data_IF_514147036688
#
_entry.id   IF_514147036688
#
_cell.length_a   1.000
_cell.length_b   1.000
_cell.length_c   1.000
_cell.angle_alpha   90.00
_cell.angle_beta   90.00
_cell.angle_gamma   90.00
#
_symmetry.space_group_name_H-M   'P 1'
#
loop_
_entity.id
_entity.type
_entity.pdbx_description
1 polymer ?
#
# COMPACT_ATOMS: atom_id res chain seq x y z
N UNK A 1 -8.48 -20.37 -3.07
CA UNK A 1 -7.79 -19.59 -2.41
C UNK A 1 -7.51 -18.28 -2.95
N UNK A 2 -7.90 -16.95 -2.10
CA UNK A 2 -8.12 -15.49 -2.78
C UNK A 2 -6.73 -14.93 -2.69
N UNK A 3 -6.70 -14.31 -3.83
CA UNK A 3 -5.53 -13.38 -3.93
C UNK A 3 -5.63 -12.04 -3.19
N UNK A 4 -4.43 -11.32 -2.73
CA UNK A 4 -4.89 -10.25 -1.70
C UNK A 4 -3.76 -9.57 -2.49
N UNK A 5 -4.84 -8.03 -3.04
CA UNK A 5 -3.83 -7.18 -3.68
C UNK A 5 -4.16 -6.02 -2.58
N UNK A 6 -2.77 -5.31 -2.38
CA UNK A 6 -2.51 -4.42 -1.89
C UNK A 6 -2.35 -3.28 -2.74
N UNK A 7 -2.63 -1.84 -2.54
CA UNK A 7 -2.28 -0.26 -3.22
C UNK A 7 -1.68 0.41 -2.50
N UNK A 8 -0.57 1.06 -3.34
CA UNK A 8 0.66 1.94 -2.93
C UNK A 8 -0.02 3.09 -3.52
N UNK A 9 -0.90 3.84 -2.70
CA UNK A 9 -0.94 5.64 -3.47
C UNK A 9 -0.31 6.42 -3.77
N UNK A 10 0.41 6.52 -4.44
CA UNK A 10 1.66 7.72 -4.61
C UNK A 10 1.50 8.12 -6.42
N UNK A 11 2.31 9.35 -6.46
CA UNK A 11 2.52 10.00 -7.92
C UNK A 11 3.32 9.86 -7.87
N UNK A 12 4.38 10.15 -9.64
CA UNK A 12 5.25 10.62 -9.53
C UNK A 12 5.89 11.75 -9.54
N UNK A 13 7.52 11.66 -9.71
CA UNK A 13 8.29 12.37 -9.01
C UNK A 13 8.12 12.66 -7.25
N UNK A 14 7.47 11.67 -6.51
CA UNK A 14 7.63 11.78 -5.36
C UNK A 14 8.73 10.88 -4.74
N UNK A 15 9.31 11.56 -4.02
CA UNK A 15 10.48 11.01 -3.85
C UNK A 15 10.34 10.42 -2.62
N UNK A 16 9.47 10.53 -1.35
CA UNK A 16 8.84 9.67 -0.44
C UNK A 16 8.27 8.57 -0.82
N UNK A 17 7.62 8.34 -2.01
CA UNK A 17 6.88 7.38 -2.71
C UNK A 17 7.82 6.72 -3.15
N UNK A 18 9.39 6.79 -3.72
CA UNK A 18 10.49 5.88 -4.16
C UNK A 18 10.78 5.41 -2.94
N UNK A 19 11.07 5.89 -1.78
CA UNK A 19 11.34 4.80 -0.09
C UNK A 19 10.14 4.09 0.13
N UNK A 20 9.01 4.33 -0.12
CA UNK A 20 7.89 3.96 0.37
C UNK A 20 8.10 2.28 -0.62
N UNK A 21 8.51 2.60 -1.84
CA UNK A 21 8.71 1.57 -3.06
C UNK A 21 9.72 0.65 -2.55
N UNK A 22 10.75 1.13 -2.25
CA UNK A 22 11.60 0.15 -2.00
C UNK A 22 11.67 -0.57 -0.56
N UNK A 23 10.70 0.16 0.40
CA UNK A 23 10.45 -0.55 1.59
C UNK A 23 9.50 -1.76 1.38
N UNK A 24 8.65 -1.57 0.55
CA UNK A 24 8.20 -3.03 -0.33
C UNK A 24 8.74 -3.63 -0.88
N UNK A 25 9.38 -3.10 -1.69
CA UNK A 25 10.45 -4.13 -2.49
C UNK A 25 11.45 -4.94 -1.54
N UNK A 26 11.60 -4.83 0.13
CA UNK A 26 12.39 -5.41 0.87
C UNK A 26 11.29 -6.52 2.06
N UNK A 27 10.11 -6.56 1.85
CA UNK A 27 9.39 -7.39 2.03
C UNK A 27 9.00 -8.53 1.46
N UNK A 28 9.10 -9.72 2.46
CA UNK A 28 9.39 -11.48 1.39
C UNK A 28 7.66 -11.57 1.87
N UNK A 29 7.10 -11.22 0.41
CA UNK A 29 5.49 -11.61 -0.03
C UNK A 29 4.94 -12.86 -0.52
N UNK A 30 4.11 -13.84 0.29
CA UNK A 30 3.27 -14.76 0.13
C UNK A 30 3.12 -14.66 -1.40
N UNK A 31 2.82 -15.84 -2.54
CA UNK A 31 2.60 -15.87 -3.57
C UNK A 31 1.53 -15.28 -3.76
N UNK A 32 0.26 -15.20 -2.66
CA UNK A 32 -0.91 -14.81 -3.22
C UNK A 32 -1.13 -13.18 -2.72
N UNK A 33 0.18 -12.41 -2.31
CA UNK A 33 -0.09 -11.15 -2.42
C UNK A 33 0.38 -10.52 -3.47
N UNK A 34 -0.46 -9.51 -3.95
CA UNK A 34 0.27 -8.38 -4.88
C UNK A 34 0.58 -7.17 -4.71
N UNK A 35 0.52 -6.26 -5.05
CA UNK A 35 1.20 -5.04 -4.82
C UNK A 35 0.90 -4.08 -6.11
N UNK A 36 0.22 -3.40 -5.88
CA UNK A 36 -0.16 -2.21 -7.70
C UNK A 36 0.03 -1.10 -6.66
N UNK A 37 0.52 -0.53 -7.94
CA UNK A 37 0.96 1.35 -7.54
C UNK A 37 -0.17 1.52 -8.15
N UNK A 38 -0.81 2.89 -7.98
CA UNK A 38 -1.67 3.50 -7.89
C UNK A 38 -1.56 5.33 -7.60
N UNK A 39 -1.58 6.20 -8.99
CA UNK A 39 -0.68 7.07 -9.24
C UNK A 39 -1.96 8.01 -9.24
N UNK A 40 -2.39 8.55 -7.77
CA UNK A 40 -3.39 9.35 -7.70
C UNK A 40 -3.84 10.67 -8.78
N UNK A 41 -2.84 11.07 -8.99
CA UNK A 41 -3.15 12.19 -9.80
C UNK A 41 -3.65 11.88 -10.87
N UNK A 42 -4.51 10.67 -10.82
CA UNK A 42 -5.05 10.31 -12.40
C UNK A 42 -6.40 10.24 -12.45
N UNK A 43 -6.84 10.56 -11.03
CA UNK A 43 -8.36 10.91 -10.57
C UNK A 43 -8.72 11.87 -9.92
N UNK A 44 -9.44 13.11 -10.17
CA UNK A 44 -9.35 13.87 -8.80
C UNK A 44 -9.80 13.25 -7.88
N UNK A 45 -10.44 12.58 -7.85
CA UNK A 45 -11.22 11.89 -6.26
C UNK A 45 -9.63 11.30 -5.18
N UNK A 46 -8.91 10.60 -5.70
CA UNK A 46 -7.95 10.03 -5.70
C UNK A 46 -6.87 11.17 -4.74
N UNK A 47 -6.73 12.42 -5.80
CA UNK A 47 -5.64 13.27 -5.24
C UNK A 47 -6.65 14.19 -4.15
N UNK A 48 -7.80 14.09 -4.21
CA UNK A 48 -8.47 14.98 -3.15
C UNK A 48 -7.89 13.73 -1.81
N UNK A 49 -8.38 12.76 -1.94
CA UNK A 49 -8.01 12.34 -1.17
C UNK A 49 -6.85 11.70 0.01
N UNK A 50 -6.13 11.37 -0.74
CA UNK A 50 -4.94 10.78 -0.97
C UNK A 50 -3.83 12.12 -1.02
N UNK A 51 -3.58 13.08 -1.64
CA UNK A 51 -3.01 13.88 -2.79
C UNK A 51 -2.01 14.51 -1.48
N UNK A 52 -2.24 14.70 -0.05
CA UNK A 52 -1.65 15.00 0.92
C UNK A 52 -1.08 13.94 2.12
N UNK A 53 -1.32 13.21 1.63
CA UNK A 53 -0.71 12.12 2.51
C UNK A 53 0.19 11.05 1.90
N UNK A 54 0.19 11.07 0.91
CA UNK A 54 0.88 9.61 -0.16
C UNK A 54 2.52 10.02 0.75
N UNK A 55 3.15 8.61 0.49
CA UNK A 55 2.95 6.98 -0.55
C UNK A 55 1.68 6.89 0.79
N UNK A 56 0.48 6.07 0.65
CA UNK A 56 -0.49 5.65 1.48
C UNK A 56 -0.51 4.14 1.13
N UNK A 57 -0.31 3.03 2.15
CA UNK A 57 -0.51 1.60 1.52
C UNK A 57 -1.56 0.72 2.22
N UNK A 58 -2.76 0.57 1.36
CA UNK A 58 -3.92 0.47 1.71
C UNK A 58 -3.81 -1.36 1.58
N UNK A 59 -4.68 -2.16 2.88
CA UNK A 59 -4.46 -3.48 2.97
C UNK A 59 -5.81 -4.06 3.51
N UNK A 60 -5.97 -5.02 2.84
CA UNK A 60 -7.48 -5.51 2.75
C UNK A 60 -7.52 -6.17 3.73
N UNK A 61 -8.29 -6.17 4.77
CA UNK A 61 -8.41 -7.07 5.51
C UNK A 61 -9.69 -8.31 5.26
N UNK A 62 -9.59 -9.21 6.16
CA UNK A 62 -10.51 -10.61 6.07
C UNK A 62 -11.79 -10.23 6.22
N UNK A 63 -11.95 -9.08 6.89
CA UNK A 63 -14.05 -8.68 7.07
C UNK A 63 -14.22 -7.86 6.16
N UNK A 64 -12.99 -7.48 5.18
CA UNK A 64 -13.99 -7.00 4.02
C UNK A 64 -13.60 -5.15 4.17
N UNK A 65 -12.99 -5.18 4.89
CA UNK A 65 -12.31 -3.73 5.77
C UNK A 65 -10.97 -3.27 4.82
N UNK A 66 -10.64 -1.86 4.92
CA UNK A 66 -9.43 -1.61 4.19
C UNK A 66 -8.73 -0.90 5.62
N UNK A 67 -7.00 -1.46 5.81
CA UNK A 67 -6.39 -0.95 6.53
C UNK A 67 -5.06 0.38 6.01
N UNK A 68 -5.05 1.70 6.07
CA UNK A 68 -4.24 2.68 6.11
C UNK A 68 -3.08 2.72 6.42
N UNK A 69 -1.71 2.52 6.31
CA UNK A 69 -0.47 2.97 6.58
C UNK A 69 0.21 4.21 5.83
N UNK A 70 0.17 4.99 6.76
CA UNK A 70 0.72 6.79 5.89
C UNK A 70 2.35 6.63 6.12
N UNK A 71 3.07 7.19 5.58
CA UNK A 71 4.23 7.62 5.47
C UNK A 71 5.01 7.89 6.60
N UNK A 72 5.71 8.11 7.22
CA UNK A 72 6.46 6.40 7.13
C UNK A 72 5.65 5.02 7.74
N UNK A 73 6.02 4.57 7.07
CA UNK A 73 6.15 2.82 7.64
C UNK A 73 7.46 1.89 7.15
N UNK A 74 7.38 0.83 7.99
CA UNK A 74 8.84 0.04 7.74
C UNK A 74 8.00 -1.24 6.93
N UNK A 75 8.91 -1.96 6.51
CA UNK A 75 8.31 -3.41 6.47
C UNK A 75 7.69 -3.97 7.50
N UNK A 76 8.29 -4.05 8.97
CA UNK A 76 7.67 -5.08 9.65
C UNK A 76 5.99 -4.28 10.48
N UNK A 77 6.38 -3.03 9.80
CA UNK A 77 4.71 -2.31 10.01
C UNK A 77 3.74 -3.16 9.10
N UNK A 78 4.41 -3.49 8.11
CA UNK A 78 3.61 -4.04 6.62
C UNK A 78 2.84 -4.90 7.10
N UNK A 79 3.88 -6.28 7.36
CA UNK A 79 3.89 -7.50 7.47
C UNK A 79 2.64 -7.55 8.21
N UNK A 80 2.60 -6.89 9.67
CA UNK A 80 1.80 -6.54 10.75
C UNK A 80 0.25 -6.13 10.66
N UNK A 81 0.06 -6.09 9.37
CA UNK A 81 -0.89 -5.44 8.57
C UNK A 81 -1.87 -6.74 7.79
N UNK A 82 -0.59 -7.26 6.73
CA UNK A 82 -0.97 -8.30 6.24
C UNK A 82 -2.23 -9.08 6.68
N UNK A 83 -3.00 -9.99 5.89
CA UNK A 83 -3.61 -10.59 6.91
C UNK A 83 -3.39 -11.79 6.98
N UNK A 84 -3.87 -12.66 8.11
CA UNK A 84 -3.21 -13.60 8.91
C UNK A 84 -3.55 -14.43 7.85
N UNK A 85 -2.89 -15.85 7.57
CA UNK A 85 -3.39 -16.88 6.68
C UNK A 85 -3.24 -18.31 7.69
N UNK A 86 -3.87 -18.98 7.53
CA UNK A 86 -3.82 -20.23 8.45
C UNK A 86 -4.15 -21.47 7.32
#
# INVERSE_FOLDING_TARGET
MAEITLYLYSTSACHLCEQAEAVLASVQWPATVMVEVVDVSEADELLQRYGKRIPVLAVPQTDGSMQELDWPFDAYAVQGLLPCEQ
#
